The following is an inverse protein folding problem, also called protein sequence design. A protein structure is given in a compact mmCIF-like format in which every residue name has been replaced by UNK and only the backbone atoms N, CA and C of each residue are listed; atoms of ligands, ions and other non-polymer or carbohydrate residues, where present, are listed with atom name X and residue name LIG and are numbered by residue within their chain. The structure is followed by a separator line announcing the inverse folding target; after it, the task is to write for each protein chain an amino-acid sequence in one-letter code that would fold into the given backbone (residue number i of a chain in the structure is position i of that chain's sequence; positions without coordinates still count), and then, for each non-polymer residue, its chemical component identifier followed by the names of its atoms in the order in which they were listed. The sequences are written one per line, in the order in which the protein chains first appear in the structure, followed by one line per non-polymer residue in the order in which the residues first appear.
data_IF_375553427804
#
_entry.id   IF_375553427804
#
_cell.length_a   1.000
_cell.length_b   1.000
_cell.length_c   1.000
_cell.angle_alpha   90.00
_cell.angle_beta   90.00
_cell.angle_gamma   90.00
#
_symmetry.space_group_name_H-M   'P 1'
#
loop_
_entity.id
_entity.type
_entity.pdbx_description
1 polymer ?
#
# COMPACT_ATOMS: atom_id res chain seq x y z
N UNK A 1 19.12 1.33 8.81
CA UNK A 1 18.84 1.61 7.73
C UNK A 1 19.71 0.64 6.53
N UNK A 2 19.59 -0.54 6.21
CA UNK A 2 19.85 -1.45 5.28
C UNK A 2 20.90 -0.52 4.40
N UNK A 3 22.42 -0.42 4.69
CA UNK A 3 23.80 0.04 4.14
C UNK A 3 23.23 -0.14 2.39
N UNK A 4 23.16 -1.66 2.07
CA UNK A 4 23.28 -1.99 0.74
C UNK A 4 21.89 -1.27 -0.24
N UNK A 5 20.96 -1.09 0.33
CA UNK A 5 19.66 -1.05 -0.46
C UNK A 5 19.83 0.90 -0.47
N UNK A 6 20.69 1.36 0.88
CA UNK A 6 20.73 3.02 0.51
C UNK A 6 22.16 3.29 -0.83
N UNK A 7 23.33 2.40 -0.92
CA UNK A 7 23.74 2.33 -1.61
C UNK A 7 23.63 2.18 -2.99
N UNK A 8 22.65 1.41 -3.38
CA UNK A 8 21.75 1.22 -4.61
C UNK A 8 20.98 2.13 -4.89
N UNK A 9 20.34 3.22 -3.71
CA UNK A 9 19.65 4.36 -4.21
C UNK A 9 20.54 5.18 -4.46
N UNK A 10 21.56 5.63 -4.14
CA UNK A 10 22.45 6.44 -4.60
C UNK A 10 23.16 6.75 -5.94
N UNK A 11 23.14 4.85 -6.66
CA UNK A 11 24.33 4.09 -7.41
C UNK A 11 25.39 4.38 -7.00
N UNK A 12 26.14 3.89 -5.74
CA UNK A 12 27.26 2.94 -5.45
C UNK A 12 27.48 2.26 -5.46
N UNK A 13 28.63 1.60 -6.09
CA UNK A 13 29.39 0.33 -6.36
C UNK A 13 29.50 -0.56 -5.05
N UNK A 14 28.89 -1.54 -5.40
CA UNK A 14 29.39 -2.51 -4.29
C UNK A 14 29.19 -4.03 -4.79
N UNK A 15 29.34 -4.69 -4.11
CA UNK A 15 29.72 -6.21 -4.07
C UNK A 15 28.21 -7.29 -4.18
N UNK A 16 27.25 -7.10 -3.57
CA UNK A 16 26.52 -7.56 -3.34
C UNK A 16 25.07 -6.99 -2.92
N UNK A 17 24.39 -7.22 -4.47
CA UNK A 17 23.00 -5.92 -4.53
C UNK A 17 21.72 -6.40 -2.82
N UNK A 18 21.78 -5.47 -2.74
CA UNK A 18 20.01 -5.02 -2.15
C UNK A 18 18.87 -6.03 -2.90
N UNK A 19 18.05 -6.96 -1.97
CA UNK A 19 17.14 -7.50 -2.05
C UNK A 19 15.95 -7.56 -1.67
N UNK A 20 14.62 -7.12 -2.36
CA UNK A 20 13.54 -6.86 -1.75
C UNK A 20 12.53 -7.24 -3.07
N UNK A 21 11.37 -8.11 -2.96
CA UNK A 21 10.01 -8.06 -3.76
C UNK A 21 8.75 -7.11 -3.86
N UNK A 22 8.25 -6.87 -4.75
CA UNK A 22 7.00 -6.60 -4.84
C UNK A 22 6.56 -7.37 -4.27
N UNK A 23 5.31 -7.19 -3.49
CA UNK A 23 4.29 -8.25 -2.96
C UNK A 23 4.95 -9.16 -2.14
N UNK A 24 6.03 -9.14 -1.60
CA UNK A 24 6.29 -10.11 -0.79
C UNK A 24 5.70 -10.16 0.75
N UNK A 25 4.91 -9.17 1.24
CA UNK A 25 3.68 -9.42 1.74
C UNK A 25 2.72 -10.08 1.35
N UNK A 26 2.15 -11.47 1.20
CA UNK A 26 0.92 -11.58 -0.13
C UNK A 26 0.76 -13.10 0.15
N UNK A 27 0.17 -13.22 -0.95
CA UNK A 27 -0.82 -14.67 -0.98
C UNK A 27 0.04 -15.78 -1.18
N UNK A 28 1.24 -16.04 -1.37
CA UNK A 28 1.96 -16.86 -1.87
C UNK A 28 2.44 -17.13 0.10
N UNK A 29 2.88 -16.41 1.07
CA UNK A 29 3.51 -16.50 2.26
C UNK A 29 2.57 -17.29 3.42
N UNK A 30 2.57 -18.22 3.57
CA UNK A 30 1.83 -18.78 5.06
C UNK A 30 1.88 -18.16 6.11
N UNK A 31 2.80 -17.07 6.43
CA UNK A 31 2.73 -16.03 7.73
C UNK A 31 0.88 -15.22 6.98
N UNK A 32 1.13 -14.29 5.86
CA UNK A 32 0.07 -13.96 5.25
C UNK A 32 -1.71 -14.04 5.69
N UNK A 33 -1.35 -16.00 4.72
CA UNK A 33 -2.41 -16.36 5.05
C UNK A 33 -2.97 -17.10 5.70
N UNK A 34 -2.24 -17.00 7.34
CA UNK A 34 -2.38 -17.02 8.62
C UNK A 34 -3.51 -16.09 9.38
N UNK A 35 -2.48 -14.66 8.73
CA UNK A 35 -3.28 -13.50 9.20
C UNK A 35 -4.56 -13.28 8.55
N UNK A 36 -4.74 -14.09 7.02
CA UNK A 36 -5.83 -13.55 6.39
C UNK A 36 -7.50 -14.47 6.72
N UNK A 37 -6.70 -15.64 7.78
CA UNK A 37 -7.98 -16.77 8.40
C UNK A 37 -8.71 -15.79 9.32
N UNK A 38 -8.16 -14.90 10.25
CA UNK A 38 -8.14 -14.07 11.13
C UNK A 38 -9.31 -12.73 10.85
N UNK A 39 -8.42 -12.09 9.82
CA UNK A 39 -8.73 -10.80 9.45
C UNK A 39 -9.00 -10.29 8.10
N UNK A 40 -9.55 -9.42 7.91
CA UNK A 40 -10.26 -9.21 6.06
C UNK A 40 -8.53 -8.44 5.49
N UNK A 41 -8.79 -8.41 4.28
CA UNK A 41 -7.85 -7.54 3.83
C UNK A 41 -7.57 -5.64 4.14
N UNK A 42 -8.39 -5.27 3.97
CA UNK A 42 -8.76 -3.77 4.90
C UNK A 42 -8.60 -3.34 6.29
N UNK A 43 -8.91 -4.71 6.77
CA UNK A 43 -8.53 -4.56 8.68
C UNK A 43 -6.65 -5.14 8.35
N UNK A 44 -6.08 -5.39 8.10
CA UNK A 44 -4.71 -6.11 7.82
C UNK A 44 -3.98 -4.28 7.52
N UNK A 45 -4.81 -3.71 6.25
CA UNK A 45 -4.02 -2.66 5.94
C UNK A 45 -4.04 -1.29 7.07
N UNK A 46 -5.74 -1.27 7.54
CA UNK A 46 -6.02 0.09 8.22
C UNK A 46 -5.93 -0.19 9.46
N UNK A 47 -5.75 -1.37 10.17
CA UNK A 47 -4.66 -1.65 11.60
C UNK A 47 -3.25 -1.24 11.66
N UNK A 48 -2.82 -0.73 12.29
CA UNK A 48 -1.35 -0.22 12.15
C UNK A 48 -0.63 -1.76 12.47
N UNK A 49 -1.48 -2.14 13.87
CA UNK A 49 -0.27 -3.33 14.60
C UNK A 49 -0.38 -4.11 13.53
N UNK A 50 -1.49 -4.63 12.79
CA UNK A 50 -1.74 -5.82 11.55
C UNK A 50 -0.88 -5.28 10.36
N UNK A 51 -0.30 -4.14 9.67
CA UNK A 51 -0.46 -3.69 8.80
C UNK A 51 1.19 -3.87 9.05
N UNK A 52 2.14 -3.28 10.10
CA UNK A 52 2.96 -3.67 10.75
C UNK A 52 3.62 -5.23 10.85
N UNK A 53 2.86 -5.73 11.75
CA UNK A 53 2.96 -7.73 11.27
C UNK A 53 3.04 -8.52 10.04
N UNK A 54 1.77 -7.65 9.52
CA UNK A 54 2.04 -8.29 7.64
C UNK A 54 3.35 -7.65 7.05
N UNK A 55 3.94 -6.51 7.07
CA UNK A 55 5.05 -6.30 6.77
C UNK A 55 6.52 -6.89 6.99
N UNK A 56 6.56 -7.26 8.04
CA UNK A 56 7.48 -7.79 8.93
C UNK A 56 7.43 -9.54 8.31
N UNK A 57 6.57 -10.40 8.22
CA UNK A 57 7.09 -11.67 8.24
C UNK A 57 7.48 -12.04 7.18
N UNK A 58 7.69 -11.51 6.07
CA UNK A 58 8.63 -11.75 4.74
C UNK A 58 10.15 -11.16 5.26
N UNK A 59 10.35 -10.62 6.36
CA UNK A 59 12.03 -10.09 6.55
C UNK A 59 12.34 -11.14 7.78
N UNK A 60 11.47 -11.79 8.58
CA UNK A 60 11.49 -12.47 9.34
C UNK A 60 12.38 -14.45 8.95
N UNK A 61 11.13 -14.31 7.80
CA UNK A 61 11.72 -15.95 7.03
C UNK A 61 12.04 -15.81 5.93
N UNK A 62 12.68 -14.46 5.00
CA UNK A 62 13.37 -14.31 3.77
C UNK A 62 14.44 -13.39 4.14
N UNK A 63 14.84 -12.87 5.17
CA UNK A 63 15.77 -11.74 5.57
C UNK A 63 15.82 -10.88 4.36
N UNK A 64 15.08 -10.48 3.55
CA UNK A 64 15.21 -9.72 2.82
C UNK A 64 15.42 -8.30 3.41
N UNK A 65 16.25 -7.54 2.50
CA UNK A 65 17.08 -6.12 3.00
C UNK A 65 16.31 -4.84 3.10
N UNK A 66 14.90 -4.72 2.33
CA UNK A 66 13.59 -3.85 3.06
C UNK A 66 12.49 -4.54 3.13
N UNK A 67 11.65 -3.89 3.89
CA UNK A 67 10.57 -4.18 4.27
C UNK A 67 9.66 -3.01 3.41
N UNK A 68 8.14 -3.21 3.36
CA UNK A 68 7.52 -2.11 2.12
C UNK A 68 6.10 -1.91 3.03
N UNK A 69 5.94 -1.26 3.45
CA UNK A 69 4.44 -0.83 4.25
C UNK A 69 3.56 -1.82 3.60
N UNK A 70 2.22 -2.40 4.35
CA UNK A 70 1.31 -3.56 3.78
C UNK A 70 0.34 -2.22 3.78
N UNK A 71 0.20 -2.07 2.83
CA UNK A 71 -1.53 -0.98 2.76
C UNK A 71 -2.18 -1.32 0.65
N UNK A 72 -2.24 -0.55 0.52
CA UNK A 72 -3.14 -0.79 -0.71
C UNK A 72 -2.96 1.09 -1.46
N UNK A 73 -3.00 0.67 -2.90
CA UNK A 73 -3.11 2.02 -3.71
C UNK A 73 -4.19 3.22 -3.91
N UNK A 74 -5.33 2.47 -3.31
CA UNK A 74 -6.19 2.89 -3.40
C UNK A 74 -7.31 4.15 -2.26
N UNK A 75 -6.28 3.79 -1.33
CA UNK A 75 -6.61 4.59 0.14
C UNK A 75 -7.09 5.79 -0.09
N UNK A 76 -5.86 7.01 -0.96
CA UNK A 76 -6.40 8.28 -1.55
C UNK A 76 -7.88 8.34 -2.31
N UNK A 77 -7.99 7.34 -3.02
CA UNK A 77 -9.49 7.36 -3.53
C UNK A 77 -10.60 7.39 -2.94
N UNK A 78 -10.45 6.52 -1.49
CA UNK A 78 -11.22 6.45 -0.34
C UNK A 78 -11.37 7.56 0.49
N UNK A 79 -10.20 8.46 0.63
CA UNK A 79 -9.87 9.47 1.67
C UNK A 79 -10.62 10.41 0.77
N UNK A 80 -10.42 10.64 -0.84
CA UNK A 80 -11.01 11.66 -1.55
C UNK A 80 -12.89 11.34 -1.65
N UNK A 81 -13.27 10.28 -0.78
CA UNK A 81 -14.69 10.36 -0.62
C UNK A 81 -15.54 9.49 -1.94
N UNK A 82 -14.68 8.62 -2.35
CA UNK A 82 -15.17 7.98 -3.44
C UNK A 82 -16.04 6.29 -3.19
N UNK A 83 -15.52 6.32 -1.54
CA UNK A 83 -15.73 4.70 -1.09
C UNK A 83 -14.90 3.69 -1.44
N UNK A 84 -14.86 2.88 -0.90
CA UNK A 84 -14.29 1.80 -1.12
C UNK A 84 -14.36 0.64 -0.31
N UNK A 85 -14.86 -0.59 -1.19
CA UNK A 85 -14.70 -1.91 -0.48
C UNK A 85 -13.92 -2.89 -1.47
N UNK A 86 -13.98 -4.12 -0.89
CA UNK A 86 -13.08 -5.21 -1.52
C UNK A 86 -13.52 -6.43 -1.19
N UNK A 87 -14.34 -6.62 -2.30
CA UNK A 87 -15.39 -7.92 -3.01
C UNK A 87 -15.11 -8.37 -4.04
N UNK A 88 -14.38 -9.57 -5.02
CA UNK A 88 -13.14 -9.97 -4.04
C UNK A 88 -12.11 -8.54 -4.59
N UNK A 89 -12.33 -7.87 -5.44
CA UNK A 89 -11.40 -6.65 -5.67
C UNK A 89 -11.75 -5.47 -5.69
N UNK A 90 -11.37 -4.42 -5.92
CA UNK A 90 -11.44 -3.05 -5.09
C UNK A 90 -12.62 -2.86 -5.90
N UNK A 91 -13.75 -1.70 -4.95
CA UNK A 91 -15.26 -1.39 -5.94
C UNK A 91 -15.22 -0.13 -5.38
N UNK A 92 -15.34 0.98 -6.05
CA UNK A 92 -15.70 2.16 -5.74
C UNK A 92 -17.15 2.46 -5.45
N UNK A 93 -17.79 3.06 -4.67
CA UNK A 93 -19.28 3.38 -4.84
C UNK A 93 -19.67 4.02 -6.11
N UNK A 94 -18.48 5.32 -6.69
CA UNK A 94 -18.89 6.12 -7.31
C UNK A 94 -17.82 6.57 -8.10
N UNK A 95 -18.08 7.13 -9.75
CA UNK A 95 -17.07 7.12 -10.68
C UNK A 95 -16.90 8.61 -10.79
N UNK A 96 -16.06 8.83 -11.77
CA UNK A 96 -15.89 10.31 -12.42
C UNK A 96 -16.02 10.15 -13.83
N UNK A 97 -17.15 11.03 -13.97
CA UNK A 97 -17.43 11.29 -15.62
C UNK A 97 -17.49 12.26 -16.06
N UNK A 98 -17.61 13.35 -15.28
CA UNK A 98 -17.58 14.56 -15.25
C UNK A 98 -16.98 15.74 -13.91
N UNK A 99 -16.99 16.73 -14.85
CA UNK A 99 -15.99 17.75 -14.00
C UNK A 99 -16.82 17.78 -12.47
N UNK A 100 -18.26 17.95 -12.83
CA UNK A 100 -19.05 17.86 -11.75
C UNK A 100 -18.69 16.75 -10.67
N UNK A 101 -18.69 15.95 -11.05
CA UNK A 101 -18.14 14.79 -9.83
C UNK A 101 -16.50 15.15 -9.46
N UNK A 102 -15.94 15.56 -9.99
CA UNK A 102 -14.66 15.66 -9.52
C UNK A 102 -14.37 16.78 -8.15
N UNK A 103 -15.18 18.36 -8.43
CA UNK A 103 -15.83 18.84 -7.51
C UNK A 103 -16.36 18.79 -6.88
N UNK A 104 -17.65 17.63 -6.38
CA UNK A 104 -18.02 17.01 -5.38
C UNK A 104 -16.84 16.16 -4.63
N UNK A 105 -15.80 15.87 -4.70
CA UNK A 105 -14.86 15.56 -3.89
C UNK A 105 -14.58 15.83 -2.77
N UNK A 106 -14.24 15.38 -1.82
CA UNK A 106 -13.38 16.09 -0.25
C UNK A 106 -12.20 16.47 -0.47
N UNK A 107 -12.40 17.90 -0.49
CA UNK A 107 -10.92 18.79 -0.14
C UNK A 107 -9.60 17.84 0.18
N UNK A 108 -8.64 18.03 -0.36
CA UNK A 108 -7.39 17.49 0.09
C UNK A 108 -6.67 17.65 0.95
N UNK A 109 -7.14 19.08 2.06
CA UNK A 109 -7.02 19.24 3.48
C UNK A 109 -7.28 18.39 3.94
N UNK A 110 -8.51 17.94 3.93
CA UNK A 110 -9.34 16.78 4.93
C UNK A 110 -9.41 15.54 4.57
N UNK A 111 -9.18 15.06 3.68
CA UNK A 111 -8.52 14.24 3.10
C UNK A 111 -7.40 13.22 3.94
N UNK A 112 -6.59 14.22 3.67
CA UNK A 112 -5.06 13.80 4.69
C UNK A 112 -5.32 12.82 6.16
N UNK A 113 -5.94 13.88 6.77
CA UNK A 113 -6.73 12.89 8.13
C UNK A 113 -7.17 11.72 8.15
N UNK A 114 -8.05 11.04 6.87
CA UNK A 114 -8.40 10.13 6.79
C UNK A 114 -7.42 9.00 6.43
N UNK A 115 -6.08 9.20 6.51
CA UNK A 115 -5.07 8.27 5.95
C UNK A 115 -4.11 8.23 7.32
N UNK A 116 -4.32 9.17 8.37
CA UNK A 116 -3.83 8.80 9.80
C UNK A 116 -3.32 7.06 9.79
N UNK A 117 -3.72 6.79 9.51
CA UNK A 117 -4.01 5.31 10.31
C UNK A 117 -2.36 4.14 9.16
N UNK A 118 -1.82 5.01 7.74
CA UNK A 118 -0.77 4.40 6.78
C UNK A 118 0.20 5.31 7.53
N UNK A 119 0.13 6.37 8.33
CA UNK A 119 0.92 7.54 9.05
C UNK A 119 1.95 5.99 10.07
N UNK A 120 0.50 6.24 10.87
CA UNK A 120 1.05 5.45 11.96
C UNK A 120 1.42 3.44 11.80
N UNK A 121 1.02 3.02 10.86
CA UNK A 121 1.65 1.94 10.44
C UNK A 121 3.14 1.78 9.82
N UNK A 122 3.33 2.94 8.98
CA UNK A 122 4.58 3.04 9.15
C UNK A 122 5.93 3.58 10.25
N UNK A 123 5.28 4.19 11.12
CA UNK A 123 5.52 4.40 12.43
C UNK A 123 5.77 3.29 13.33
N UNK A 124 4.74 2.28 13.13
CA UNK A 124 5.15 0.71 14.27
C UNK A 124 5.71 -0.02 13.21
N UNK A 125 5.97 -0.11 12.28
CA UNK A 125 6.59 -1.03 11.31
C UNK A 125 7.79 -0.62 11.10
N UNK A 126 8.53 0.92 11.36
CA UNK A 126 9.80 1.08 11.33
C UNK A 126 10.63 0.84 13.32
N UNK A 127 9.37 0.95 14.13
CA UNK A 127 9.69 1.04 15.47
C UNK A 127 9.80 -0.52 15.76
N UNK A 128 9.46 -1.74 14.79
CA UNK A 128 9.53 -3.17 15.03
C UNK A 128 10.85 -3.47 14.12
N UNK A 129 11.27 -2.59 13.34
CA UNK A 129 11.92 -3.40 11.69
C UNK A 129 13.47 -3.34 12.37
N UNK A 130 13.70 -4.18 12.33
CA UNK A 130 15.22 -4.27 12.58
C UNK A 130 16.08 -3.27 11.88
N UNK A 131 17.46 -2.30 12.47
CA UNK A 131 18.29 -0.93 12.08
C UNK A 131 18.81 -1.18 11.33
N UNK A 132 18.94 -2.83 10.47
CA UNK A 132 19.62 -2.67 9.48
C UNK A 132 18.87 -3.18 7.88
N UNK A 133 17.90 -3.03 8.61
CA UNK A 133 16.44 -3.16 7.17
C UNK A 133 16.19 -1.60 7.01
N UNK A 134 15.97 -1.38 5.44
CA UNK A 134 15.23 -0.40 5.32
C UNK A 134 13.92 -0.11 5.39
N UNK A 135 12.75 0.33 4.78
CA UNK A 135 11.60 0.51 5.07
C UNK A 135 11.23 1.76 3.70
N UNK A 136 9.95 0.93 3.16
CA UNK A 136 9.47 1.51 1.77
C UNK A 136 8.22 2.05 2.09
N UNK A 137 7.82 3.09 1.98
CA UNK A 137 6.51 3.37 1.88
C UNK A 137 5.84 3.55 0.25
N UNK A 138 4.34 3.83 -0.05
CA UNK A 138 4.46 3.79 -1.52
C UNK A 138 2.75 4.82 -1.29
N UNK A 139 2.38 5.09 -2.50
CA UNK A 139 1.40 5.85 -3.33
C UNK A 139 0.90 5.73 -4.77
N UNK A 140 -0.24 5.51 -4.48
CA UNK A 140 -1.20 4.95 -6.41
C UNK A 140 -0.14 6.72 -6.96
N UNK A 141 0.12 6.45 -8.22
CA UNK A 141 0.06 7.49 -8.95
C UNK A 141 -0.88 8.02 -9.53
N UNK A 142 -0.76 9.54 -9.40
CA UNK A 142 -2.26 10.54 -9.73
C UNK A 142 -2.93 9.60 -11.46
N UNK A 143 -2.03 9.22 -12.27
CA UNK A 143 -2.65 8.96 -13.36
C UNK A 143 -3.47 7.34 -13.14
N UNK A 144 -2.75 5.90 -12.68
CA UNK A 144 -3.33 5.72 -11.88
C UNK A 144 -4.65 5.31 -11.13
N UNK A 145 -4.31 6.49 -10.27
CA UNK A 145 -5.67 6.69 -9.07
C UNK A 145 -7.09 7.34 -9.78
N UNK A 146 -6.39 8.40 -11.23
CA UNK A 146 -7.45 8.06 -11.77
C UNK A 146 -8.17 7.55 -13.10
N UNK A 147 -7.41 6.71 -13.32
CA UNK A 147 -7.76 5.37 -13.92
C UNK A 147 -8.64 4.53 -13.21
N UNK A 148 -8.42 4.13 -11.89
CA UNK A 148 -9.71 3.82 -11.17
C UNK A 148 -10.73 4.62 -10.79
N UNK A 149 -10.54 5.51 -10.28
CA UNK A 149 -11.82 6.41 -10.07
C UNK A 149 -12.64 6.26 -11.56
N UNK A 150 -12.09 6.72 -12.32
CA UNK A 150 -13.08 7.00 -13.74
C UNK A 150 -13.56 5.95 -14.38
N UNK A 151 -12.79 4.56 -14.03
CA UNK A 151 -13.01 3.06 -14.40
C UNK A 151 -14.40 2.06 -13.67
N UNK A 152 -14.20 2.96 -12.34
CA UNK A 152 -15.06 2.12 -11.17
C UNK A 152 -14.93 0.96 -10.77
N UNK A 153 -13.90 0.04 -11.19
CA UNK A 153 -12.97 -1.05 -11.07
C UNK A 153 -11.28 -1.18 -11.48
N UNK A 154 -11.64 -2.85 -11.36
CA UNK A 154 -10.07 -3.05 -11.43
C UNK A 154 -10.24 -3.87 -13.13
N UNK A 155 -10.72 -3.46 -14.51
CA UNK A 155 -10.92 -4.25 -15.20
C UNK A 155 -10.10 -3.61 -16.34
N UNK A 156 -9.38 -2.19 -16.07
CA UNK A 156 -8.46 -1.66 -16.75
C UNK A 156 -8.41 -1.53 -18.10
N UNK A 157 -9.89 -1.24 -18.50
CA UNK A 157 -10.43 -0.75 -19.85
C UNK A 157 -11.25 0.97 -19.43
N UNK A 158 -10.46 1.71 -19.79
CA UNK A 158 -10.62 3.20 -20.60
C UNK A 158 -11.69 3.40 -21.67
N UNK A 159 -11.85 2.56 -22.11
CA UNK A 159 -12.27 2.94 -23.71
C UNK A 159 -13.69 1.30 -23.29
N UNK A 160 -15.17 1.95 -22.86
CA UNK A 160 -16.17 0.89 -23.03
C UNK A 160 -15.98 0.21 -24.80
N UNK A 161 -16.03 -1.49 -24.05
CA UNK A 161 -16.98 -2.40 -25.41
C UNK A 161 -18.36 -1.57 -25.99
#
# INVERSE_FOLDING_TARGET
MNERFQNALRGEPQKIPPVWMMRQAGRYHRHYQSLKEKYTFVQLCKQPELAAETALGPIQDFDFDAAILFSDILFPLEALGMGLEYSPGPVLDRRLETEADLQSLRPHADAIGHMQFQLEAVRLTRARLPNDKSLIGFIGGAWTLFTYASAGDHGGHLIGA
#
